data_IF_987070511368
#
_entry.id   IF_987070511368
#
_cell.length_a   1.000
_cell.length_b   1.000
_cell.length_c   1.000
_cell.angle_alpha   90.00
_cell.angle_beta   90.00
_cell.angle_gamma   90.00
#
_symmetry.space_group_name_H-M   'P 1'
#
loop_
_entity.id
_entity.type
_entity.pdbx_description
1 polymer ?
#
# COMPACT_ATOMS: atom_id res chain seq x y z
N UNK A 1 7.71 -39.31 38.88
CA UNK A 1 6.88 -38.64 37.91
C UNK A 1 6.76 -37.12 37.42
N UNK A 2 7.42 -36.75 35.68
CA UNK A 2 7.40 -35.71 35.37
C UNK A 2 6.12 -35.71 34.62
N UNK A 3 5.02 -34.87 35.01
CA UNK A 3 3.74 -34.84 34.09
C UNK A 3 4.00 -33.98 33.03
N UNK A 4 4.52 -34.31 31.73
CA UNK A 4 4.52 -33.22 30.47
C UNK A 4 3.61 -32.57 30.47
N UNK A 5 3.67 -31.45 30.53
CA UNK A 5 2.99 -30.36 29.52
C UNK A 5 2.01 -30.93 28.76
N UNK A 6 0.52 -30.33 28.61
CA UNK A 6 -0.31 -30.56 27.81
C UNK A 6 -0.13 -30.15 26.02
N UNK A 7 -0.39 -31.54 24.94
CA UNK A 7 -0.39 -31.07 24.22
C UNK A 7 -0.90 -29.42 23.59
N UNK A 8 -0.22 -28.13 23.06
CA UNK A 8 -0.79 -27.30 22.62
C UNK A 8 -0.69 -27.72 21.47
N UNK A 9 -2.15 -27.33 20.97
CA UNK A 9 -2.12 -27.61 19.14
C UNK A 9 -2.05 -25.68 18.48
N UNK A 10 -1.01 -25.88 17.55
CA UNK A 10 -0.43 -24.33 17.03
C UNK A 10 -1.10 -24.55 15.69
N UNK A 11 -1.74 -23.24 15.34
CA UNK A 11 -2.65 -23.11 13.94
C UNK A 11 -1.69 -21.43 13.50
N UNK A 12 -1.24 -22.13 11.77
CA UNK A 12 -0.23 -21.31 11.47
C UNK A 12 -1.38 -20.40 10.11
N UNK A 13 -1.13 -19.70 10.12
CA UNK A 13 -1.91 -18.92 8.71
C UNK A 13 -0.72 -18.64 7.69
N UNK A 14 -0.62 -18.79 6.61
CA UNK A 14 0.39 -18.62 5.75
C UNK A 14 -0.05 -17.78 4.61
N UNK A 15 0.79 -16.36 4.18
CA UNK A 15 0.14 -15.62 3.22
C UNK A 15 1.68 -15.66 2.55
N UNK A 16 1.18 -15.48 0.94
CA UNK A 16 2.23 -15.18 -0.40
C UNK A 16 2.98 -14.03 0.68
N UNK A 17 4.04 -14.12 0.76
CA UNK A 17 4.92 -12.43 1.09
C UNK A 17 4.97 -12.01 -0.82
N UNK A 18 4.37 -10.66 -0.49
CA UNK A 18 4.70 -9.68 -2.48
C UNK A 18 6.07 -9.37 -2.00
N UNK A 19 7.39 -10.09 -2.89
CA UNK A 19 8.41 -9.55 -3.01
C UNK A 19 8.20 -8.96 -4.72
N UNK A 20 8.10 -7.39 -4.82
CA UNK A 20 7.93 -6.45 -5.69
C UNK A 20 9.37 -6.48 -5.65
N UNK A 21 10.97 -7.34 -5.86
CA UNK A 21 12.24 -7.73 -6.25
C UNK A 21 13.12 -6.18 -5.32
N UNK A 22 12.40 -6.11 -4.10
CA UNK A 22 13.88 -5.17 -3.63
C UNK A 22 13.98 -6.15 -1.75
N UNK A 23 15.19 -6.35 -1.78
CA UNK A 23 15.60 -7.31 -1.06
C UNK A 23 14.95 -6.60 0.26
N UNK A 24 15.00 -5.11 0.38
CA UNK A 24 14.65 -4.69 2.07
C UNK A 24 13.58 -3.54 1.92
N UNK A 25 12.63 -3.89 1.83
CA UNK A 25 11.13 -2.95 2.51
C UNK A 25 10.09 -3.33 1.60
N UNK A 26 9.36 -2.80 3.27
CA UNK A 26 8.10 -2.55 3.39
C UNK A 26 7.49 -1.37 2.94
N UNK A 27 6.90 -1.34 1.15
CA UNK A 27 5.65 -0.03 1.41
C UNK A 27 4.60 -0.07 1.96
N UNK A 28 4.42 -0.79 3.40
CA UNK A 28 3.47 -0.85 4.48
C UNK A 28 2.77 0.24 4.70
N UNK A 29 1.45 0.51 4.16
CA UNK A 29 0.74 1.80 4.73
C UNK A 29 -0.36 1.43 5.56
N UNK A 30 -0.52 2.40 6.11
CA UNK A 30 -1.84 2.45 7.25
C UNK A 30 -2.83 3.44 7.03
N UNK A 31 -3.78 2.02 7.42
CA UNK A 31 -5.35 2.97 6.90
C UNK A 31 -6.18 3.19 8.02
N UNK A 32 -6.45 4.21 8.37
CA UNK A 32 -7.61 4.54 9.54
C UNK A 32 -8.68 4.93 8.78
N UNK A 33 -10.04 3.92 9.31
CA UNK A 33 -11.39 3.79 8.75
C UNK A 33 -11.90 4.07 9.98
N UNK A 34 -12.71 5.27 10.35
CA UNK A 34 -14.05 5.29 11.30
C UNK A 34 -15.16 5.56 10.41
N UNK A 35 -16.36 5.03 11.01
CA UNK A 35 -17.82 4.57 10.81
C UNK A 35 -17.79 3.84 9.59
N UNK A 36 -17.11 3.22 9.39
CA UNK A 36 -16.90 2.72 7.87
C UNK A 36 -16.21 3.53 6.49
N UNK A 37 -15.57 4.67 6.85
CA UNK A 37 -15.39 5.60 6.19
C UNK A 37 -13.73 6.11 6.20
N UNK A 38 -12.90 5.89 5.17
CA UNK A 38 -11.33 6.16 4.71
C UNK A 38 -11.15 7.66 5.08
N UNK A 39 -10.11 7.28 6.86
CA UNK A 39 -9.90 9.08 6.87
C UNK A 39 -8.81 9.66 7.20
N UNK A 40 -7.43 9.05 7.21
CA UNK A 40 -6.21 8.92 7.20
C UNK A 40 -5.44 7.68 6.16
N UNK A 41 -4.63 7.62 5.23
CA UNK A 41 -3.68 6.96 4.93
C UNK A 41 -2.03 7.45 5.24
N UNK A 42 -1.20 6.76 5.75
CA UNK A 42 0.44 7.38 6.40
C UNK A 42 1.20 5.75 5.49
N UNK A 43 1.80 6.41 4.92
CA UNK A 43 3.36 5.50 4.80
C UNK A 43 4.38 4.73 5.86
N UNK A 44 4.97 3.83 5.79
CA UNK A 44 5.64 3.61 7.06
C UNK A 44 7.12 4.76 7.53
N UNK A 45 7.63 5.16 6.29
CA UNK A 45 8.67 5.73 6.52
C UNK A 45 9.85 5.30 7.75
N UNK A 46 9.98 5.36 8.34
CA UNK A 46 11.21 5.03 9.22
C UNK A 46 10.37 3.82 10.27
N UNK A 47 9.23 4.15 10.04
CA UNK A 47 8.69 3.29 11.31
C UNK A 47 7.92 4.00 12.76
N UNK A 48 8.84 5.40 12.56
CA UNK A 48 8.25 6.21 13.56
C UNK A 48 7.35 7.60 13.22
N UNK A 49 7.88 7.78 11.96
CA UNK A 49 7.49 8.63 11.27
C UNK A 49 7.05 8.27 10.07
N UNK A 50 5.65 8.84 9.01
CA UNK A 50 5.16 8.87 8.16
C UNK A 50 4.53 9.26 7.54
N UNK A 51 5.15 9.46 6.54
CA UNK A 51 3.94 10.54 5.40
C UNK A 51 2.44 10.71 5.03
N UNK A 52 1.79 11.28 5.39
CA UNK A 52 0.59 11.51 5.24
C UNK A 52 -0.01 11.66 3.39
N UNK A 53 -0.68 10.37 3.17
CA UNK A 53 -0.67 9.85 1.69
C UNK A 53 -2.29 10.01 1.16
N UNK A 54 -3.25 10.14 2.31
CA UNK A 54 -4.51 10.19 2.37
C UNK A 54 -5.47 10.69 0.64
N UNK A 55 -4.64 11.28 0.09
CA UNK A 55 -5.22 11.65 -1.20
C UNK A 55 -5.10 11.07 -2.35
N UNK A 56 -3.46 10.27 -2.32
CA UNK A 56 -3.18 9.32 -3.49
C UNK A 56 -3.67 8.04 -3.28
N UNK A 57 -4.02 7.97 -2.01
CA UNK A 57 -4.45 6.46 -1.66
C UNK A 57 -5.67 6.23 -2.44
N UNK A 58 -6.37 7.89 -1.82
CA UNK A 58 -8.39 8.04 -2.26
C UNK A 58 -8.20 7.54 -3.89
N UNK A 59 -7.54 8.07 -4.76
CA UNK A 59 -7.30 7.76 -6.08
C UNK A 59 -7.13 5.82 -6.49
N UNK A 60 -5.99 5.21 -5.47
CA UNK A 60 -6.47 3.86 -5.49
C UNK A 60 -7.81 3.21 -5.64
N UNK A 61 -8.09 2.58 -6.78
CA UNK A 61 -9.71 2.10 -7.17
C UNK A 61 -9.62 1.15 -6.16
N UNK A 62 -8.33 0.10 -5.86
CA UNK A 62 -8.06 -1.33 -5.40
C UNK A 62 -9.02 -1.22 -3.55
N UNK A 63 -8.28 0.15 -3.38
CA UNK A 63 -8.89 0.33 -2.18
C UNK A 63 -10.22 1.46 -1.97
N UNK A 64 -11.08 0.69 -0.89
CA UNK A 64 -12.29 0.87 -0.32
C UNK A 64 -12.21 2.42 0.50
N UNK A 65 -12.77 3.10 -0.27
CA UNK A 65 -13.25 4.06 0.33
C UNK A 65 -13.74 4.15 1.98
N UNK A 66 -15.12 3.23 1.21
CA UNK A 66 -16.25 3.07 2.96
C UNK A 66 -16.40 1.70 2.23
N UNK A 67 -16.64 0.92 3.71
CA UNK A 67 -16.65 -0.50 4.16
C UNK A 67 -17.57 -0.62 5.28
N UNK A 68 -18.59 -1.22 5.14
CA UNK A 68 -19.43 -1.67 6.05
C UNK A 68 -19.02 -2.14 7.41
N UNK A 69 -18.28 -1.40 7.93
CA UNK A 69 -17.85 -1.52 9.45
C UNK A 69 -17.92 -0.14 10.49
N UNK A 70 -18.75 0.21 11.84
CA UNK A 70 -18.75 0.93 12.49
C UNK A 70 -18.21 1.33 13.37
N UNK A 71 -16.97 0.74 13.85
CA UNK A 71 -15.75 0.73 14.73
C UNK A 71 -14.62 1.65 14.26
N UNK A 72 -13.61 1.77 14.67
CA UNK A 72 -12.14 2.82 13.97
C UNK A 72 -11.37 1.21 13.89
N UNK A 73 -10.75 1.01 12.38
CA UNK A 73 -10.54 -0.12 12.28
C UNK A 73 -8.78 0.76 11.79
N UNK A 74 -8.13 -0.13 11.80
CA UNK A 74 -6.57 0.63 11.32
C UNK A 74 -6.26 -0.76 10.30
N UNK A 75 -6.03 -0.92 8.94
CA UNK A 75 -5.66 -1.39 8.39
C UNK A 75 -4.28 -0.97 8.06
N UNK A 76 -3.40 -2.94 7.92
CA UNK A 76 -1.90 -2.67 7.03
C UNK A 76 -2.05 -3.69 5.99
N UNK A 77 -1.79 -3.17 5.28
CA UNK A 77 -1.42 -3.33 3.48
C UNK A 77 -0.32 -2.89 2.93
N UNK A 78 -0.10 -3.47 1.56
CA UNK A 78 0.88 -3.41 0.53
C UNK A 78 0.21 -2.62 -0.56
N UNK A 79 0.84 -1.71 -1.06
CA UNK A 79 0.50 -0.98 -2.79
C UNK A 79 1.67 -1.70 -3.34
N UNK A 80 1.15 -2.06 -4.66
CA UNK A 80 1.84 -2.91 -5.61
C UNK A 80 1.61 -2.35 -7.28
N UNK A 81 2.52 -2.63 -7.75
CA UNK A 81 2.54 -2.85 -9.74
C UNK A 81 1.95 -4.42 -9.85
N UNK A 82 0.88 -4.65 -10.72
CA UNK A 82 0.96 -6.13 -11.30
C UNK A 82 2.01 -5.71 -12.25
N UNK A 83 2.86 -6.55 -12.50
CA UNK A 83 4.23 -7.28 -13.52
C UNK A 83 3.61 -6.28 -15.18
N UNK A 84 2.79 -6.24 -15.53
CA UNK A 84 1.54 -5.81 -16.60
C UNK A 84 1.69 -4.54 -16.53
N UNK A 85 1.31 -3.85 -15.07
CA UNK A 85 0.82 -2.72 -15.38
C UNK A 85 2.09 -2.09 -14.64
N UNK A 86 3.49 -2.48 -14.28
CA UNK A 86 4.76 -1.90 -14.32
C UNK A 86 5.51 -1.78 -15.87
N UNK A 87 5.34 -3.20 -16.44
CA UNK A 87 6.25 -3.07 -17.70
C UNK A 87 5.21 -1.79 -18.42
N UNK A 88 3.54 -1.80 -18.43
CA UNK A 88 3.19 -0.92 -19.36
C UNK A 88 3.37 0.62 -18.83
N UNK A 89 3.60 1.01 -17.29
CA UNK A 89 4.13 2.32 -16.92
C UNK A 89 5.90 2.48 -17.52
N UNK A 90 6.25 1.44 -17.86
CA UNK A 90 7.50 2.04 -17.94
C UNK A 90 7.56 2.50 -19.59
N UNK A 91 7.09 1.92 -20.03
CA UNK A 91 6.81 2.07 -21.74
C UNK A 91 6.23 3.34 -21.51
N UNK A 92 4.98 3.91 -21.42
CA UNK A 92 4.58 5.23 -21.00
C UNK A 92 5.15 5.97 -20.87
N UNK A 93 6.79 6.17 -19.56
CA UNK A 93 7.41 6.66 -19.26
C UNK A 93 8.18 6.97 -20.71
N UNK A 94 9.02 5.98 -21.11
CA UNK A 94 9.87 6.09 -21.82
C UNK A 94 9.31 7.00 -23.77
N UNK A 95 8.29 6.52 -23.79
CA UNK A 95 7.30 7.12 -24.72
C UNK A 95 7.14 8.73 -24.82
N UNK A 96 6.86 9.23 -23.40
CA UNK A 96 6.75 10.33 -22.98
C UNK A 96 8.00 11.09 -23.24
N UNK A 97 9.36 10.49 -23.37
CA UNK A 97 10.66 11.30 -23.17
C UNK A 97 11.14 10.91 -24.73
N UNK A 98 11.05 10.37 -25.36
CA UNK A 98 11.17 10.01 -26.99
C UNK A 98 10.03 11.37 -27.15
N UNK A 99 8.86 11.40 -26.72
CA UNK A 99 8.23 12.79 -27.41
C UNK A 99 8.79 14.39 -27.02
N UNK A 100 9.80 14.48 -25.88
CA UNK A 100 10.19 15.54 -25.65
C UNK A 100 9.58 16.16 -24.52
N UNK A 101 8.24 14.85 -23.54
CA UNK A 101 7.37 15.25 -23.10
C UNK A 101 7.79 14.98 -21.46
N UNK A 102 9.33 14.64 -21.22
CA UNK A 102 9.70 14.64 -20.24
C UNK A 102 9.33 14.84 -19.09
N UNK A 103 8.96 14.79 -17.54
CA UNK A 103 8.42 15.54 -16.71
C UNK A 103 6.83 15.95 -16.74
N UNK A 104 6.01 15.98 -17.83
CA UNK A 104 4.84 15.66 -17.47
C UNK A 104 4.13 14.72 -16.45
N UNK A 105 4.86 13.75 -16.54
CA UNK A 105 4.54 12.20 -15.82
C UNK A 105 4.71 12.14 -14.71
N UNK A 106 5.45 13.32 -14.06
CA UNK A 106 5.93 13.47 -12.96
C UNK A 106 7.07 12.51 -12.05
N UNK A 107 7.74 12.29 -13.28
CA UNK A 107 8.88 10.90 -13.27
C UNK A 107 9.61 11.46 -14.67
N UNK A 108 11.15 11.12 -13.59
CA UNK A 108 12.12 11.25 -14.73
C UNK A 108 12.98 10.76 -15.39
N UNK A 109 12.65 9.11 -15.08
CA UNK A 109 13.16 7.81 -15.48
C UNK A 109 12.43 6.45 -15.33
N UNK A 110 12.46 5.31 -16.37
CA UNK A 110 12.05 4.10 -16.15
C UNK A 110 12.52 4.07 -14.85
N UNK A 111 11.85 3.01 -14.11
CA UNK A 111 11.55 2.72 -12.76
C UNK A 111 12.42 1.45 -12.58
N UNK A 112 13.46 0.99 -11.64
CA UNK A 112 14.16 -0.76 -11.39
C UNK A 112 13.21 -1.52 -11.35
N UNK A 113 12.28 -1.46 -10.48
CA UNK A 113 11.78 -2.27 -10.12
C UNK A 113 10.34 -1.95 -9.46
N UNK A 114 9.09 -2.57 -9.64
CA UNK A 114 7.94 -2.37 -9.02
C UNK A 114 7.71 -1.42 -7.80
N UNK A 115 8.49 -1.71 -6.90
CA UNK A 115 8.46 -1.16 -5.88
C UNK A 115 9.09 0.02 -5.75
N UNK A 116 9.75 0.47 -6.28
CA UNK A 116 10.51 1.57 -6.84
C UNK A 116 9.17 2.80 -7.25
N UNK A 117 8.60 1.91 -8.03
CA UNK A 117 7.73 2.30 -9.05
C UNK A 117 6.59 2.76 -8.00
N UNK A 118 5.95 1.85 -6.88
CA UNK A 118 4.69 1.91 -6.25
C UNK A 118 5.07 3.01 -5.27
N UNK A 119 6.34 3.20 -4.55
CA UNK A 119 6.66 4.29 -3.60
C UNK A 119 7.11 5.91 -4.31
N UNK A 120 7.53 5.64 -5.65
CA UNK A 120 7.36 7.17 -6.13
C UNK A 120 5.87 7.24 -6.79
N UNK A 121 5.22 6.42 -7.08
CA UNK A 121 3.68 7.15 -7.38
C UNK A 121 2.91 7.56 -6.14
N UNK A 122 3.18 6.88 -5.29
CA UNK A 122 2.13 7.00 -3.87
C UNK A 122 2.95 8.85 -3.12
N UNK A 123 4.16 9.07 -3.50
CA UNK A 123 4.83 10.33 -3.36
C UNK A 123 4.75 11.32 -4.32
N UNK A 124 3.38 11.42 -5.32
CA UNK A 124 3.17 12.27 -6.22
C UNK A 124 2.55 13.66 -5.75
N UNK A 125 2.98 14.65 -5.72
CA UNK A 125 2.23 15.67 -5.49
C UNK A 125 0.85 16.07 -6.01
N UNK A 126 0.39 15.31 -7.23
CA UNK A 126 -0.43 15.55 -7.97
C UNK A 126 -1.30 14.44 -7.93
N UNK A 127 -2.01 14.07 -7.40
CA UNK A 127 -2.43 12.68 -6.98
C UNK A 127 -3.66 12.36 -8.53
N UNK A 128 -4.04 13.27 -9.01
CA UNK A 128 -4.87 12.73 -10.48
C UNK A 128 -3.00 11.91 -11.34
N UNK A 129 -2.33 12.24 -11.22
CA UNK A 129 -1.16 10.71 -11.56
C UNK A 129 -1.16 10.04 -10.83
N UNK A 130 -1.57 9.24 -9.54
CA UNK A 130 -1.73 8.03 -8.87
C UNK A 130 -2.97 7.42 -9.72
N UNK A 131 -3.91 7.91 -9.60
CA UNK A 131 -5.53 7.23 -10.68
C UNK A 131 -4.67 6.82 -11.87
N UNK A 132 -4.29 7.53 -12.76
CA UNK A 132 -3.57 6.97 -14.00
C UNK A 132 -2.61 5.51 -13.78
N UNK A 133 -2.02 5.28 -12.69
CA UNK A 133 -1.11 4.00 -12.64
C UNK A 133 -1.99 2.87 -11.88
N UNK A 134 -3.13 2.87 -11.71
CA UNK A 134 -3.51 1.30 -11.28
C UNK A 134 -3.02 0.48 -10.66
N UNK A 135 -2.77 1.00 -9.82
CA UNK A 135 -1.47 0.62 -8.33
C UNK A 135 -2.78 -0.22 -7.56
N UNK A 136 -2.44 -1.66 -7.21
CA UNK A 136 -3.40 -2.87 -6.60
C UNK A 136 -3.11 -2.51 -4.77
N UNK A 137 -3.85 -3.37 -4.03
CA UNK A 137 -3.65 -2.97 -2.69
C UNK A 137 -4.12 -4.52 -2.18
N UNK A 138 -3.70 -4.92 -1.22
CA UNK A 138 -3.87 -5.99 -0.37
C UNK A 138 -3.77 -5.52 0.73
N UNK A 139 -4.74 -6.04 2.04
CA UNK A 139 -4.60 -5.93 3.11
C UNK A 139 -4.01 -7.57 3.75
N UNK A 140 -3.22 -7.03 4.79
CA UNK A 140 -2.59 -8.30 5.52
C UNK A 140 -2.90 -8.54 7.02
N UNK A 141 -3.20 -7.42 7.66
CA UNK A 141 -3.69 -7.12 8.98
C UNK A 141 -4.29 -6.18 9.55
N UNK A 142 -5.14 -6.09 10.59
CA UNK A 142 -6.31 -4.75 11.13
C UNK A 142 -5.70 -4.94 12.44
N UNK A 143 -6.53 -3.97 13.05
CA UNK A 143 -6.30 -3.74 14.34
C UNK A 143 -8.01 -3.17 14.73
N UNK A 144 -8.63 -3.39 15.27
CA UNK A 144 -10.02 -2.95 15.86
C UNK A 144 -9.76 -2.22 17.23
N UNK A 145 -9.77 -0.77 17.69
CA UNK A 145 -9.69 -0.34 18.66
C UNK A 145 -11.21 -0.73 19.32
N UNK A 146 -11.00 -1.57 20.44
CA UNK A 146 -12.14 -1.68 21.32
C UNK A 146 -12.63 -0.64 22.21
N UNK A 147 -13.52 0.62 21.70
CA UNK A 147 -14.11 1.40 22.88
C UNK A 147 -14.37 0.90 23.60
N UNK A 148 -13.84 0.51 24.63
CA UNK A 148 -14.96 0.25 25.80
C UNK A 148 -15.83 1.64 26.61
N UNK A 149 -16.87 1.40 26.29
CA UNK A 149 -17.86 2.48 26.60
C UNK A 149 -17.81 1.86 28.05
N UNK A 150 -17.68 2.48 29.22
CA UNK A 150 -17.75 2.23 30.63
C UNK A 150 -19.17 2.94 30.78
#
# INVERSE_FOLDING_TARGET
>A
MAKLCSKREFSFSIFPKIHLGAKNGWSSNLYFYKNGTLTKAITRGDGWVGELVTDNILQIKSIPKNINFDKELEIRGEIFFTKSNFEDLNKKILQSKIQGRAGKTGIQGVFANPRNAAAGTIRQLDSSIVAQRDLSFIAYSGYISSTNNS
#
